data_IF_003721815508
#
_entry.id   IF_003721815508
#
_cell.length_a   1.000
_cell.length_b   1.000
_cell.length_c   1.000
_cell.angle_alpha   90.00
_cell.angle_beta   90.00
_cell.angle_gamma   90.00
#
_symmetry.space_group_name_H-M   'P 1'
#
loop_
_entity.id
_entity.type
_entity.pdbx_description
1 polymer ?
#
# COMPACT_ATOMS: atom_id res chain seq x y z
N UNK A 1 11.79 6.61 -2.38
CA UNK A 1 11.44 7.07 -1.03
C UNK A 1 10.66 5.43 -0.30
N UNK A 2 10.89 5.09 0.53
CA UNK A 2 10.82 3.89 1.15
C UNK A 2 9.61 4.39 2.79
N UNK A 3 8.41 3.44 2.09
CA UNK A 3 6.88 3.90 3.21
C UNK A 3 6.55 2.81 3.92
N UNK A 4 6.05 3.00 5.17
CA UNK A 4 4.94 2.27 5.69
C UNK A 4 3.77 2.50 5.58
N UNK A 5 2.72 1.73 4.99
CA UNK A 5 1.38 2.27 4.92
C UNK A 5 0.42 1.33 6.12
N UNK A 6 -0.23 2.03 6.66
CA UNK A 6 -1.12 1.35 7.96
C UNK A 6 -2.19 1.45 7.10
N UNK A 7 -3.21 -0.01 6.21
CA UNK A 7 -4.37 -0.01 5.85
C UNK A 7 -5.15 -0.14 6.95
N UNK A 8 -6.55 0.60 7.30
CA UNK A 8 -7.47 0.17 7.43
C UNK A 8 -8.71 -0.18 6.96
N UNK A 9 -9.08 -1.29 6.80
CA UNK A 9 -9.80 -2.21 5.95
C UNK A 9 -11.26 -2.43 6.32
N UNK A 10 -12.12 -1.97 5.53
CA UNK A 10 -13.68 -1.96 5.45
C UNK A 10 -13.90 -3.36 5.58
N UNK A 11 -13.91 -4.00 4.78
CA UNK A 11 -14.15 -5.92 4.60
C UNK A 11 -13.62 -6.51 5.37
N UNK A 12 -12.95 -7.12 4.97
CA UNK A 12 -11.74 -8.31 5.60
C UNK A 12 -10.74 -8.27 5.50
N UNK A 13 -9.52 -8.65 6.13
CA UNK A 13 -7.95 -9.04 5.70
C UNK A 13 -7.83 -9.96 4.33
N UNK A 14 -8.55 -10.88 4.30
CA UNK A 14 -8.40 -11.93 2.98
C UNK A 14 -9.46 -10.97 2.01
N UNK A 15 -9.97 -10.66 1.78
CA UNK A 15 -10.73 -9.82 0.64
C UNK A 15 -9.85 -8.96 0.40
N UNK A 16 -9.71 -7.81 1.46
CA UNK A 16 -8.49 -6.97 1.07
C UNK A 16 -7.09 -7.35 0.19
N UNK A 17 -6.82 -8.37 1.04
CA UNK A 17 -5.53 -9.24 0.52
C UNK A 17 -5.37 -9.91 -0.89
N UNK A 18 -6.35 -10.48 -1.38
CA UNK A 18 -6.95 -10.64 -2.32
C UNK A 18 -6.86 -9.83 -3.43
N UNK A 19 -7.48 -8.89 -3.48
CA UNK A 19 -7.50 -7.56 -4.40
C UNK A 19 -5.71 -7.17 -4.41
N UNK A 20 -5.34 -6.72 -3.05
CA UNK A 20 -4.08 -6.44 -3.53
C UNK A 20 -2.77 -7.30 -3.87
N UNK A 21 -3.07 -8.50 -4.25
CA UNK A 21 -2.63 -9.38 -4.72
C UNK A 21 -2.81 -9.26 -6.41
N UNK A 22 -3.84 -9.30 -6.69
CA UNK A 22 -4.32 -8.87 -7.78
C UNK A 22 -3.54 -7.93 -8.79
N UNK A 23 -2.96 -6.67 -7.95
CA UNK A 23 -2.29 -5.41 -8.21
C UNK A 23 -2.99 -5.03 -9.43
N UNK A 24 -4.11 -4.60 -8.87
CA UNK A 24 -4.77 -3.06 -9.84
C UNK A 24 -3.99 -1.86 -10.37
N UNK A 25 -2.89 -1.46 -9.65
CA UNK A 25 -2.73 -0.28 -9.63
C UNK A 25 -1.44 -0.05 -10.38
N UNK A 26 -0.63 -1.65 -10.29
CA UNK A 26 0.13 -2.41 -11.27
C UNK A 26 1.76 -1.58 -10.27
N UNK A 27 2.02 -2.05 -8.97
CA UNK A 27 2.85 -1.44 -8.09
C UNK A 27 4.41 -0.98 -8.83
N UNK A 28 4.76 -2.03 -9.81
CA UNK A 28 6.21 -1.76 -10.75
C UNK A 28 6.09 -0.77 -10.99
N UNK A 29 5.17 -0.03 -11.11
CA UNK A 29 5.42 1.21 -11.98
C UNK A 29 5.45 2.53 -10.87
N UNK A 30 5.47 2.36 -9.67
CA UNK A 30 5.69 3.17 -8.49
C UNK A 30 6.62 3.05 -8.10
N UNK A 31 7.00 1.75 -7.78
CA UNK A 31 7.86 1.27 -6.90
C UNK A 31 8.65 -0.03 -7.12
N UNK A 32 9.43 -0.49 -6.59
CA UNK A 32 10.09 -1.78 -6.18
C UNK A 32 9.58 -2.96 -5.65
N UNK A 33 8.79 -3.23 -6.33
CA UNK A 33 7.37 -3.94 -5.83
C UNK A 33 8.14 -5.33 -5.50
N UNK A 34 9.60 -6.08 -6.12
CA UNK A 34 9.83 -7.24 -5.91
C UNK A 34 10.44 -7.15 -4.28
N UNK A 35 10.40 -6.06 -3.67
CA UNK A 35 10.95 -5.74 -1.89
C UNK A 35 9.23 -5.36 -1.52
N UNK A 36 8.34 -5.27 -1.66
CA UNK A 36 7.05 -5.36 -0.84
C UNK A 36 6.81 -6.38 0.12
N UNK A 37 6.27 -5.50 1.10
CA UNK A 37 5.71 -6.89 2.09
C UNK A 37 4.72 -6.08 2.89
N UNK A 38 4.01 -7.25 3.64
CA UNK A 38 2.27 -7.00 3.85
C UNK A 38 2.55 -8.18 5.39
N UNK A 39 2.26 -7.24 6.41
CA UNK A 39 1.72 -8.03 7.78
C UNK A 39 0.65 -7.96 8.10
N UNK A 40 -0.34 -8.73 8.62
CA UNK A 40 -1.72 -8.80 9.31
C UNK A 40 -1.42 -8.34 10.41
N UNK A 41 -1.90 -7.54 10.94
CA UNK A 41 -2.10 -6.88 12.25
C UNK A 41 -3.34 -7.77 12.89
N UNK A 42 -4.97 -7.35 12.13
CA UNK A 42 -5.72 -8.11 12.65
C UNK A 42 -7.05 -8.34 11.22
N UNK A 43 -8.02 -8.61 11.62
CA UNK A 43 -9.15 -8.70 10.53
C UNK A 43 -9.22 -7.37 9.70
N UNK A 44 -9.00 -6.68 10.24
CA UNK A 44 -9.42 -5.02 9.72
C UNK A 44 -7.99 -4.53 9.86
N UNK A 45 -6.80 -4.24 10.03
CA UNK A 45 -5.70 -3.88 9.60
C UNK A 45 -4.65 -4.46 9.37
N UNK A 46 -4.03 -4.01 8.08
CA UNK A 46 -2.72 -4.52 7.47
C UNK A 46 -1.63 -3.16 7.75
N UNK A 47 -0.54 -3.80 7.58
CA UNK A 47 0.70 -3.15 7.18
C UNK A 47 1.42 -3.39 6.24
N UNK A 48 1.79 -2.20 5.09
CA UNK A 48 2.64 -2.69 3.86
C UNK A 48 3.46 -1.80 3.84
N UNK A 49 5.27 -2.44 3.55
CA UNK A 49 6.03 -1.79 3.40
C UNK A 49 6.57 -1.81 1.55
N UNK A 50 6.62 -0.07 1.10
CA UNK A 50 6.93 -0.27 -0.34
C UNK A 50 8.15 0.22 0.02
N UNK A 51 9.18 0.12 -1.18
CA UNK A 51 10.54 0.35 -1.47
C UNK A 51 10.48 1.60 -3.19
N UNK A 52 11.90 2.48 -2.71
CA UNK A 52 12.11 2.88 -3.71
C UNK A 52 10.62 3.51 -4.69
N UNK A 53 9.72 4.28 -4.02
CA UNK A 53 8.79 4.99 -4.09
C UNK A 53 8.45 6.21 -4.67
N UNK A 54 7.94 6.55 -6.13
CA UNK A 54 7.84 7.57 -6.86
C UNK A 54 6.77 8.00 -6.22
N UNK A 55 6.32 9.02 -5.60
CA UNK A 55 5.64 9.76 -5.18
C UNK A 55 4.18 10.46 -5.53
N UNK A 56 4.78 11.23 -6.65
CA UNK A 56 3.96 11.91 -7.60
C UNK A 56 2.99 10.50 -8.41
N UNK A 57 4.31 9.16 -8.83
CA UNK A 57 3.21 8.56 -9.78
C UNK A 57 2.52 7.84 -9.06
N UNK A 58 2.78 6.98 -7.82
CA UNK A 58 2.06 7.06 -6.72
C UNK A 58 0.66 7.65 -6.49
N UNK A 59 0.89 8.42 -6.42
CA UNK A 59 -0.38 9.59 -6.24
C UNK A 59 -1.25 9.54 -7.62
N UNK A 60 -0.91 10.15 -8.39
CA UNK A 60 -1.84 10.05 -9.16
C UNK A 60 -2.30 8.49 -9.47
N UNK A 61 -1.60 7.75 -9.48
CA UNK A 61 -2.96 6.23 -9.74
C UNK A 61 -4.01 5.96 -8.73
N UNK A 62 -3.54 6.27 -7.40
CA UNK A 62 -4.15 6.39 -5.89
C UNK A 62 -5.39 7.03 -6.57
N UNK A 63 -5.27 8.33 -6.55
CA UNK A 63 -6.25 9.64 -7.11
C UNK A 63 -6.79 9.58 -8.32
N UNK A 64 -6.97 8.70 -9.03
CA UNK A 64 -7.10 8.82 -10.65
C UNK A 64 -8.68 8.17 -10.16
N UNK A 65 -9.73 8.46 -10.07
CA UNK A 65 -11.18 7.93 -10.30
C UNK A 65 -11.75 7.06 -11.14
N UNK A 66 -10.57 6.64 -12.40
CA UNK A 66 -10.99 6.10 -13.59
C UNK A 66 -9.41 4.92 -13.36
N UNK A 67 -9.28 5.16 -12.36
CA UNK A 67 -8.22 3.83 -12.14
C UNK A 67 -8.89 2.71 -11.66
N UNK A 68 -8.33 0.88 -11.37
CA UNK A 68 -9.19 -0.11 -10.98
C UNK A 68 -8.95 0.11 -9.74
N UNK A 69 -7.96 1.22 -9.01
CA UNK A 69 -7.69 1.25 -7.28
C UNK A 69 -8.85 1.71 -6.84
N UNK A 70 -9.53 2.91 -7.58
CA UNK A 70 -10.40 3.59 -7.10
C UNK A 70 -11.89 2.75 -6.58
N UNK A 71 -12.28 1.35 -7.05
CA UNK A 71 -13.22 0.67 -6.86
C UNK A 71 -12.67 0.07 -5.70
N UNK A 72 -11.16 -0.85 -5.88
CA UNK A 72 -10.88 -1.68 -4.41
C UNK A 72 -10.66 -0.49 -3.43
N UNK A 73 -10.47 0.67 -3.30
CA UNK A 73 -10.34 1.64 -2.19
C UNK A 73 -11.71 2.07 -1.44
N UNK A 74 -12.81 2.27 -2.70
CA UNK A 74 -14.19 2.14 -2.29
C UNK A 74 -14.50 1.23 -1.34
N UNK A 75 -14.56 -0.02 -1.88
CA UNK A 75 -14.66 -1.22 -1.39
C UNK A 75 -13.99 -1.92 -0.49
N UNK A 76 -12.88 -1.69 -0.14
CA UNK A 76 -12.27 -2.41 1.03
C UNK A 76 -11.50 -1.73 2.00
N UNK A 77 -11.17 -0.32 1.42
CA UNK A 77 -9.76 0.79 2.53
C UNK A 77 -11.14 1.94 3.07
N UNK A 78 -10.84 1.52 4.40
CA UNK A 78 -11.68 2.79 5.27
C UNK A 78 -10.88 3.87 4.61
N UNK A 79 -9.39 3.76 5.56
CA UNK A 79 -8.91 4.66 5.53
C UNK A 79 -7.00 4.05 5.32
N UNK A 80 -6.46 5.17 4.73
CA UNK A 80 -4.71 4.94 5.02
C UNK A 80 -4.04 5.86 6.19
N UNK A 81 -2.99 5.30 6.50
CA UNK A 81 -1.67 6.15 7.54
C UNK A 81 -0.49 6.43 6.66
N UNK A 82 0.25 7.03 5.93
CA UNK A 82 1.09 7.03 5.12
C UNK A 82 2.47 7.18 5.90
N UNK A 83 3.71 6.34 6.27
CA UNK A 83 5.01 7.10 6.75
C UNK A 83 6.08 6.84 6.00
N UNK A 84 6.54 7.61 5.91
CA UNK A 84 8.35 7.64 5.44
C UNK A 84 8.79 7.00 6.49
N UNK A 85 10.15 6.26 5.77
CA UNK A 85 10.17 4.95 6.53
C UNK A 85 12.06 5.38 6.11
N UNK A 86 12.77 5.10 6.93
CA UNK A 86 14.48 5.89 6.73
C UNK A 86 15.00 4.91 7.55
N UNK A 87 15.77 4.08 6.76
CA UNK A 87 17.16 3.68 7.37
C UNK A 87 17.95 3.90 8.50
N UNK A 88 17.99 3.73 9.40
CA UNK A 88 19.35 4.51 10.40
C UNK A 88 20.19 3.48 10.87
N UNK A 89 21.08 4.22 10.97
CA UNK A 89 22.46 3.70 11.30
C UNK A 89 22.65 3.55 12.70
N UNK A 90 23.10 2.30 12.74
CA UNK A 90 23.28 2.16 13.99
C UNK A 90 24.54 2.59 14.81
N UNK A 91 24.57 2.77 16.17
CA UNK A 91 25.92 4.01 16.50
C UNK A 91 26.37 2.47 17.16
N UNK A 92 27.87 2.94 16.68
CA UNK A 92 28.76 2.19 17.02
C UNK A 92 30.12 2.41 18.21
#
# INVERSE_FOLDING_TARGET
MDLLVVVHIKSSYDGWKAVFDADPAGREEFADDTRTRVAKVDDNTAMVQLFDVDMQKMFEIINDPNSPVADVMADHVEKRDVYKVEQMSPPN
#
